data_IF_272270661474
#
_entry.id   IF_272270661474
#
_cell.length_a   1.000
_cell.length_b   1.000
_cell.length_c   1.000
_cell.angle_alpha   90.00
_cell.angle_beta   90.00
_cell.angle_gamma   90.00
#
_symmetry.space_group_name_H-M   'P 1'
#
loop_
_entity.id
_entity.type
_entity.pdbx_description
1 polymer ?
#
# COMPACT_ATOMS: atom_id res chain seq x y z
N UNK A 1 11.40 5.66 -2.87
CA UNK A 1 9.71 5.90 -2.10
C UNK A 1 8.77 5.04 -2.77
N UNK A 2 8.78 3.52 -2.26
CA UNK A 2 7.22 3.12 -2.52
C UNK A 2 5.59 4.72 -2.62
N UNK A 3 4.49 4.14 -3.66
CA UNK A 3 3.85 5.07 -3.38
C UNK A 3 2.99 3.95 -2.14
N UNK A 4 2.92 4.07 -0.32
CA UNK A 4 2.97 2.99 0.26
C UNK A 4 1.39 2.67 0.16
N UNK A 5 1.04 1.70 0.36
CA UNK A 5 -0.20 0.67 0.09
C UNK A 5 -0.89 0.81 1.99
N UNK A 6 -0.21 1.77 2.31
CA UNK A 6 -0.64 1.70 3.57
C UNK A 6 -2.24 1.56 3.97
N UNK A 7 -2.97 1.99 3.12
CA UNK A 7 -4.39 1.41 2.79
C UNK A 7 -5.34 -0.21 2.76
N UNK A 8 -3.99 -0.70 2.65
CA UNK A 8 -4.96 -1.86 3.19
C UNK A 8 -3.90 -2.92 3.54
N UNK A 9 -2.71 -2.29 5.14
CA UNK A 9 -2.08 -2.47 5.96
C UNK A 9 -2.83 -2.46 7.07
N UNK A 10 -4.00 -2.22 7.14
CA UNK A 10 -4.58 -2.53 8.47
C UNK A 10 -4.63 -4.21 8.41
N UNK A 11 -3.97 -4.69 8.99
CA UNK A 11 -3.69 -5.84 9.66
C UNK A 11 -5.16 -7.17 9.31
N UNK A 12 -5.04 -7.64 8.14
CA UNK A 12 -5.32 -8.66 8.44
C UNK A 12 -3.97 -9.93 8.74
N UNK A 13 -3.96 -10.02 10.38
CA UNK A 13 -3.34 -10.52 10.84
C UNK A 13 -3.54 -12.31 11.00
N UNK A 14 -2.94 -12.58 9.95
CA UNK A 14 -3.25 -14.38 9.67
C UNK A 14 -1.46 -14.85 8.57
N UNK A 15 -1.04 -15.33 9.51
CA UNK A 15 -0.05 -16.31 9.37
C UNK A 15 0.04 -17.13 7.80
N UNK A 16 0.97 -17.90 7.29
CA UNK A 16 0.83 -19.13 6.58
C UNK A 16 -0.21 -18.54 4.76
N UNK A 17 0.64 -19.04 3.77
CA UNK A 17 2.14 -19.81 4.17
C UNK A 17 2.72 -19.33 2.34
N UNK A 18 4.36 -19.36 2.12
CA UNK A 18 5.02 -19.38 0.95
C UNK A 18 4.23 -20.96 0.14
N UNK A 19 3.66 -20.80 -1.15
CA UNK A 19 3.48 -21.67 -1.75
C UNK A 19 3.97 -21.33 -3.25
N UNK A 20 5.23 -21.38 -3.80
CA UNK A 20 5.67 -21.14 -5.23
C UNK A 20 5.37 -22.58 -5.63
N UNK A 21 4.57 -22.72 -6.74
CA UNK A 21 4.21 -23.78 -7.41
C UNK A 21 3.24 -23.97 -8.18
N UNK A 22 3.84 -23.53 -9.58
CA UNK A 22 2.75 -23.49 -10.99
C UNK A 22 1.99 -25.23 -11.46
N UNK A 23 0.89 -24.71 -12.05
CA UNK A 23 0.43 -25.85 -12.64
C UNK A 23 -0.87 -25.21 -13.18
N UNK A 24 -0.70 -24.88 -14.43
CA UNK A 24 -1.40 -24.68 -15.91
C UNK A 24 -2.73 -25.91 -15.58
N UNK A 25 -3.91 -25.42 -16.01
CA UNK A 25 -5.15 -26.03 -16.82
C UNK A 25 -6.34 -25.20 -17.11
N UNK A 26 -6.45 -24.38 -18.33
CA UNK A 26 -7.26 -24.02 -18.83
C UNK A 26 -9.18 -24.42 -18.66
N UNK A 27 -9.54 -23.86 -18.04
CA UNK A 27 -11.07 -23.48 -18.61
C UNK A 27 -11.53 -21.98 -19.01
N UNK A 28 -11.68 -22.00 -20.72
CA UNK A 28 -12.92 -20.90 -20.95
C UNK A 28 -14.17 -20.64 -20.26
N UNK A 29 -14.50 -19.79 -19.47
CA UNK A 29 -16.30 -19.40 -19.86
C UNK A 29 -16.20 -17.82 -19.88
N UNK A 30 -16.69 -17.82 -21.03
CA UNK A 30 -16.91 -16.29 -21.33
C UNK A 30 -17.86 -15.87 -21.25
N UNK A 31 -18.35 -15.05 -20.21
CA UNK A 31 -19.61 -14.33 -19.95
C UNK A 31 -19.09 -12.86 -20.56
N UNK A 32 -19.64 -12.38 -21.38
CA UNK A 32 -19.14 -10.78 -21.50
C UNK A 32 -20.76 -10.22 -20.70
N UNK A 33 -19.73 -8.91 -19.83
CA UNK A 33 -20.66 -8.04 -19.49
C UNK A 33 -19.69 -6.85 -19.34
N UNK A 34 -19.81 -6.28 -20.52
CA UNK A 34 -19.05 -4.80 -20.79
C UNK A 34 -19.46 -4.00 -19.56
N UNK A 35 -19.31 -3.71 -18.44
CA UNK A 35 -19.80 -2.13 -18.09
C UNK A 35 -17.82 -1.82 -18.62
N UNK A 36 -18.24 -1.25 -19.51
CA UNK A 36 -17.25 0.44 -19.51
C UNK A 36 -16.69 0.60 -18.42
N UNK A 37 -15.54 0.73 -18.00
CA UNK A 37 -14.63 1.02 -16.50
C UNK A 37 -13.91 2.33 -17.54
N UNK A 38 -14.24 3.76 -16.42
CA UNK A 38 -14.06 4.58 -17.01
C UNK A 38 -12.62 4.95 -17.26
N UNK A 39 -11.85 4.55 -18.02
CA UNK A 39 -10.23 4.85 -18.25
C UNK A 39 -9.93 6.40 -17.40
N UNK A 40 -8.61 5.74 -17.26
CA UNK A 40 -8.17 7.03 -15.80
C UNK A 40 -7.64 8.40 -16.64
N UNK A 41 -7.64 9.35 -15.93
CA UNK A 41 -7.37 10.47 -16.86
C UNK A 41 -6.04 9.99 -17.44
N UNK A 42 -5.69 10.70 -18.60
CA UNK A 42 -5.19 11.43 -19.74
C UNK A 42 -4.12 12.65 -19.99
N UNK A 43 -4.79 13.66 -18.72
CA UNK A 43 -4.09 14.91 -18.03
C UNK A 43 -2.81 14.73 -17.97
N UNK A 44 -1.69 15.47 -18.74
CA UNK A 44 -0.97 15.95 -17.93
C UNK A 44 -0.14 16.57 -16.19
N UNK A 45 -1.14 16.85 -16.00
CA UNK A 45 -1.40 17.47 -14.46
C UNK A 45 -2.50 16.71 -13.81
N UNK A 46 -2.45 15.58 -12.62
CA UNK A 46 -3.34 14.76 -11.83
C UNK A 46 -2.41 15.00 -10.12
N UNK A 47 -3.65 14.69 -9.55
CA UNK A 47 -3.69 14.98 -8.10
C UNK A 47 -4.61 13.90 -7.09
N UNK A 48 -3.45 12.85 -6.26
CA UNK A 48 -4.61 11.95 -5.78
C UNK A 48 -3.83 11.95 -4.14
N UNK A 49 -5.16 11.75 -3.66
CA UNK A 49 -4.28 11.79 -2.28
C UNK A 49 -4.83 10.14 -1.27
N UNK A 50 -3.59 9.74 -0.45
CA UNK A 50 -3.71 8.73 0.60
C UNK A 50 -4.56 9.24 1.96
N UNK A 51 -5.57 8.52 2.63
CA UNK A 51 -6.13 8.74 3.86
C UNK A 51 -6.04 7.76 4.57
N UNK A 52 -4.80 7.58 5.27
CA UNK A 52 -5.06 6.08 6.78
C UNK A 52 -5.54 6.54 7.78
N UNK A 53 -6.78 6.08 8.71
CA UNK A 53 -7.30 6.47 9.75
C UNK A 53 -6.08 5.81 10.54
N UNK A 54 -5.73 6.26 11.81
CA UNK A 54 -5.47 5.55 13.02
C UNK A 54 -6.43 5.18 13.65
N UNK A 55 -6.98 4.32 13.63
CA UNK A 55 -7.85 3.03 13.97
C UNK A 55 -7.60 2.60 15.45
N UNK A 56 -6.18 2.55 15.68
CA UNK A 56 -5.46 1.74 16.74
C UNK A 56 -5.31 2.79 18.16
N UNK A 57 -4.65 3.41 17.82
CA UNK A 57 -4.16 4.87 18.77
C UNK A 57 -5.50 4.88 19.72
N UNK A 58 -5.11 5.79 21.03
CA UNK A 58 -6.24 6.47 21.72
C UNK A 58 -6.64 7.60 21.15
N UNK A 59 -5.98 8.51 20.86
CA UNK A 59 -6.02 9.89 19.80
C UNK A 59 -6.32 9.39 18.58
N UNK A 60 -8.15 9.64 18.04
CA UNK A 60 -7.98 9.80 16.61
C UNK A 60 -7.36 10.62 15.49
N UNK A 61 -6.31 9.88 15.04
CA UNK A 61 -5.94 10.84 13.88
C UNK A 61 -5.52 10.47 12.57
N UNK A 62 -5.05 10.77 11.60
CA UNK A 62 -4.65 10.17 9.99
C UNK A 62 -3.68 10.58 9.77
N UNK A 63 -2.89 9.82 8.50
CA UNK A 63 -2.01 10.09 7.94
C UNK A 63 -2.59 10.73 6.59
N UNK A 64 -1.60 11.31 5.55
CA UNK A 64 -2.25 11.85 4.34
C UNK A 64 -1.08 12.22 3.64
N UNK A 65 -1.26 11.98 2.54
CA UNK A 65 0.03 12.15 1.28
C UNK A 65 -0.58 12.26 0.19
N UNK A 66 0.15 13.01 -0.09
CA UNK A 66 -0.61 13.82 -2.02
C UNK A 66 0.14 13.22 -2.69
N UNK A 67 0.13 12.82 -3.96
CA UNK A 67 0.44 12.06 -5.25
C UNK A 67 0.06 13.19 -6.04
N UNK A 68 1.26 13.83 -6.76
CA UNK A 68 1.04 14.83 -8.09
C UNK A 68 1.86 14.33 -8.95
N UNK A 69 1.12 13.82 -10.12
CA UNK A 69 1.56 13.64 -11.49
C UNK A 69 2.01 14.92 -12.39
N UNK A 70 3.13 15.76 -12.72
CA UNK A 70 2.92 17.01 -13.60
C UNK A 70 3.91 16.85 -14.69
N UNK A 71 3.70 16.79 -15.86
CA UNK A 71 4.92 16.99 -17.06
C UNK A 71 5.66 15.64 -16.90
N UNK A 72 5.24 14.41 -16.80
CA UNK A 72 5.81 12.82 -17.02
C UNK A 72 6.74 12.81 -15.67
N UNK A 73 6.25 13.93 -14.53
CA UNK A 73 7.04 13.75 -13.43
C UNK A 73 6.42 13.49 -12.11
N UNK A 74 6.33 12.24 -11.48
CA UNK A 74 5.72 12.25 -10.12
C UNK A 74 6.39 12.77 -8.92
N UNK A 75 5.51 13.44 -7.69
CA UNK A 75 6.17 14.14 -6.54
C UNK A 75 5.46 13.73 -5.26
N UNK A 76 5.45 13.72 -4.47
CA UNK A 76 5.08 12.83 -3.59
C UNK A 76 5.16 14.17 -2.38
N UNK A 77 4.13 14.65 -1.43
CA UNK A 77 4.40 15.74 -0.40
C UNK A 77 3.55 14.66 0.69
N UNK A 78 3.55 15.04 2.01
CA UNK A 78 3.01 14.63 3.52
C UNK A 78 3.67 13.72 4.39
N UNK A 79 3.47 13.00 5.01
CA UNK A 79 4.08 12.41 6.08
C UNK A 79 4.52 10.88 5.42
N UNK A 80 6.00 11.26 4.51
CA UNK A 80 6.30 10.82 4.37
C UNK A 80 7.60 9.69 4.85
N UNK A 81 7.88 8.36 4.94
CA UNK A 81 8.86 7.81 5.34
C UNK A 81 10.15 7.97 4.55
N UNK A 82 11.29 8.58 5.28
CA UNK A 82 12.75 8.43 4.46
C UNK A 82 13.24 6.94 4.18
N UNK A 83 12.77 6.95 3.15
CA UNK A 83 13.20 5.39 2.45
C UNK A 83 13.97 5.83 1.06
N UNK A 84 14.63 4.78 0.77
CA UNK A 84 15.54 4.92 -0.45
C UNK A 84 15.87 3.43 -1.07
N UNK A 85 15.86 3.17 -2.31
CA UNK A 85 15.93 1.61 -2.93
C UNK A 85 17.57 1.65 -3.28
N UNK A 86 18.08 -0.05 -3.69
CA UNK A 86 19.03 -0.26 -4.17
C UNK A 86 19.06 -1.40 -5.07
N UNK A 87 19.11 -1.56 -6.09
CA UNK A 87 19.75 -2.67 -6.85
C UNK A 87 21.04 -3.34 -6.89
N UNK A 88 21.63 -4.26 -7.49
CA UNK A 88 22.52 -4.48 -7.60
C UNK A 88 23.49 -3.62 -8.32
N UNK A 89 23.05 -2.74 -9.11
CA UNK A 89 24.14 -1.51 -9.69
C UNK A 89 23.41 -0.04 -9.63
N UNK A 90 22.56 0.00 -8.95
CA UNK A 90 21.01 1.09 -9.18
C UNK A 90 21.26 1.62 -7.36
N UNK A 91 20.56 3.24 -7.29
CA UNK A 91 20.55 3.76 -6.55
C UNK A 91 19.43 4.68 -6.67
N UNK A 92 18.26 4.62 -5.85
CA UNK A 92 17.13 5.50 -6.17
C UNK A 92 16.66 6.12 -5.05
N UNK A 93 17.09 6.93 -4.78
CA UNK A 93 16.76 8.17 -3.98
C UNK A 93 15.67 9.14 -4.65
N UNK A 94 15.31 9.94 -3.86
CA UNK A 94 14.71 10.81 -3.83
C UNK A 94 15.21 12.35 -4.51
N UNK A 95 14.78 12.92 -5.70
CA UNK A 95 14.84 14.24 -6.41
C UNK A 95 15.02 15.21 -5.67
N UNK A 96 15.39 16.49 -6.38
CA UNK A 96 14.91 17.94 -6.10
C UNK A 96 13.15 18.11 -5.70
N UNK A 97 13.11 18.74 -4.50
CA UNK A 97 11.80 18.98 -4.23
C UNK A 97 11.44 20.15 -4.86
N UNK A 98 10.19 20.08 -5.04
CA UNK A 98 9.11 21.28 -5.72
C UNK A 98 8.16 21.67 -4.82
N UNK A 99 7.93 22.81 -4.99
CA UNK A 99 7.70 23.50 -3.89
C UNK A 99 6.18 23.52 -3.44
N UNK A 100 5.69 23.40 -4.40
CA UNK A 100 4.32 22.47 -4.56
C UNK A 100 3.82 21.69 -3.71
N UNK A 101 4.62 20.78 -4.63
CA UNK A 101 4.23 18.90 -4.21
C UNK A 101 5.40 18.02 -3.80
N UNK A 102 6.56 18.48 -3.02
CA UNK A 102 7.35 17.89 -2.23
C UNK A 102 8.28 17.38 -3.11
N UNK A 103 9.54 16.19 -2.56
CA UNK A 103 10.07 15.27 -3.29
C UNK A 103 10.09 14.80 -4.73
N UNK A 104 10.76 14.97 -5.93
CA UNK A 104 10.45 14.18 -6.93
C UNK A 104 10.90 12.82 -6.78
N UNK A 105 9.86 12.09 -7.24
CA UNK A 105 10.01 10.36 -7.36
C UNK A 105 10.83 9.43 -8.13
N UNK A 106 10.40 10.43 -9.17
CA UNK A 106 11.01 9.98 -10.86
C UNK A 106 9.82 10.75 -11.44
N UNK A 107 10.37 9.83 -13.05
CA UNK A 107 9.84 9.95 -14.19
C UNK A 107 8.14 8.78 -14.52
N UNK A 108 7.41 9.33 -14.74
CA UNK A 108 5.83 8.45 -14.48
C UNK A 108 5.53 8.54 -16.22
N UNK A 109 5.18 7.55 -16.54
CA UNK A 109 4.26 7.51 -17.74
C UNK A 109 2.69 7.19 -17.81
N UNK A 110 1.73 7.36 -18.10
CA UNK A 110 0.50 6.89 -17.69
C UNK A 110 -0.24 6.77 -19.05
N UNK A 111 -0.65 5.22 -19.50
CA UNK A 111 -0.80 4.38 -20.38
C UNK A 111 -2.33 4.03 -20.04
N UNK A 112 -3.37 4.21 -20.48
CA UNK A 112 -4.88 4.05 -19.64
C UNK A 112 -4.83 3.98 -18.66
N UNK A 113 -4.80 2.94 -17.96
CA UNK A 113 -5.19 2.24 -16.70
C UNK A 113 -3.39 1.82 -15.77
N UNK A 114 -2.40 1.72 -16.58
CA UNK A 114 -1.25 1.70 -15.80
C UNK A 114 -0.30 2.55 -16.20
N UNK A 115 0.25 2.62 -14.88
CA UNK A 115 1.39 4.02 -14.30
C UNK A 115 2.34 3.10 -14.26
N UNK A 116 3.31 3.42 -15.25
CA UNK A 116 4.74 3.09 -15.33
C UNK A 116 5.83 4.52 -15.01
N UNK A 117 6.71 3.78 -13.85
CA UNK A 117 7.34 5.17 -12.81
C UNK A 117 8.65 4.47 -12.89
N UNK A 118 9.87 5.27 -13.20
CA UNK A 118 10.94 5.29 -13.65
C UNK A 118 12.05 5.98 -12.29
N UNK A 119 11.93 5.62 -11.01
CA UNK A 119 12.31 5.92 -9.58
C UNK A 119 13.44 7.32 -10.40
N UNK A 120 13.62 8.11 -9.33
CA UNK A 120 14.76 9.25 -9.32
C UNK A 120 15.56 8.37 -8.76
N UNK A 121 16.84 8.72 -9.74
CA UNK A 121 18.59 8.36 -8.98
C UNK A 121 19.54 9.18 -9.39
N UNK A 122 20.03 9.37 -7.82
CA UNK A 122 21.32 10.55 -8.13
C UNK A 122 22.46 10.09 -9.07
N UNK A 123 22.24 8.97 -8.96
CA UNK A 123 23.48 8.10 -9.80
C UNK A 123 22.60 8.38 -11.37
N UNK A 124 21.51 8.41 -12.12
CA UNK A 124 21.33 8.19 -13.16
C UNK A 124 21.46 6.76 -13.16
N UNK A 125 20.67 5.50 -12.21
CA UNK A 125 20.20 4.51 -12.43
C UNK A 125 19.03 4.42 -13.31
N UNK A 126 19.09 3.65 -14.19
CA UNK A 126 17.49 3.47 -15.02
C UNK A 126 16.79 1.91 -15.23
N UNK A 127 17.63 0.47 -14.45
CA UNK A 127 17.43 -0.46 -14.05
C UNK A 127 15.48 -0.96 -13.32
N UNK A 128 15.63 0.00 -12.48
CA UNK A 128 14.25 -0.05 -11.78
C UNK A 128 13.21 0.48 -12.25
N UNK A 129 12.01 -0.28 -12.77
CA UNK A 129 10.71 0.57 -13.15
C UNK A 129 9.53 -0.35 -12.26
N UNK A 130 8.58 0.45 -11.72
CA UNK A 130 7.37 0.03 -11.18
C UNK A 130 6.28 0.41 -12.31
N UNK A 131 5.55 -0.84 -12.64
CA UNK A 131 4.32 -0.92 -13.58
C UNK A 131 2.83 -0.71 -11.97
N UNK A 132 2.36 0.16 -12.14
CA UNK A 132 1.16 -0.09 -10.95
C UNK A 132 -0.39 0.00 -11.88
N UNK A 133 -0.84 -0.89 -11.99
CA UNK A 133 -2.21 -1.22 -12.20
C UNK A 133 -3.41 -0.27 -11.46
N UNK A 134 -4.54 0.36 -11.93
CA UNK A 134 -5.34 1.53 -11.28
C UNK A 134 -6.75 0.77 -11.82
N UNK A 135 -7.70 0.95 -11.51
CA UNK A 135 -9.17 1.35 -11.51
C UNK A 135 -9.59 2.49 -10.39
N UNK A 136 -10.38 3.09 -11.80
CA UNK A 136 -11.28 4.34 -11.18
C UNK A 136 -12.43 3.86 -10.88
N UNK A 137 -12.94 4.03 -9.48
CA UNK A 137 -13.95 3.56 -8.41
C UNK A 137 -14.82 5.22 -8.61
N UNK A 138 -15.77 4.93 -8.91
CA UNK A 138 -17.25 6.24 -8.42
C UNK A 138 -17.28 6.15 -7.25
N UNK A 139 -17.36 6.81 -6.09
CA UNK A 139 -17.80 7.02 -5.03
C UNK A 139 -18.88 7.84 -4.97
N UNK A 140 -19.35 8.39 -5.55
CA UNK A 140 -20.80 9.44 -5.62
C UNK A 140 -22.07 8.46 -4.76
N UNK A 141 -22.54 8.38 -3.69
CA UNK A 141 -23.67 8.01 -2.92
C UNK A 141 -23.16 6.53 -2.01
N UNK A 142 -21.46 6.56 -1.82
CA UNK A 142 -21.24 5.34 -1.00
C UNK A 142 -20.60 5.86 0.01
N UNK A 143 -21.33 5.22 1.37
CA UNK A 143 -20.78 5.33 2.83
C UNK A 143 -19.49 5.80 2.50
N UNK A 144 -18.89 7.25 3.94
CA UNK A 144 -17.68 7.15 3.75
C UNK A 144 -16.85 6.23 4.64
N UNK A 145 -17.76 5.43 5.58
CA UNK A 145 -16.84 4.60 6.69
C UNK A 145 -16.17 3.17 5.87
N UNK A 146 -16.95 2.54 4.67
CA UNK A 146 -16.68 1.33 3.42
C UNK A 146 -15.69 1.78 3.12
N UNK A 147 -15.21 2.84 3.00
CA UNK A 147 -14.44 3.22 2.21
C UNK A 147 -12.90 3.75 2.86
N UNK A 148 -12.57 4.03 3.83
CA UNK A 148 -11.97 5.05 4.42
C UNK A 148 -11.17 3.75 5.32
N UNK A 149 -11.74 3.43 5.78
CA UNK A 149 -11.35 1.88 6.80
C UNK A 149 -12.33 0.61 6.79
N UNK A 150 -11.96 0.12 5.62
CA UNK A 150 -12.65 -0.82 5.47
C UNK A 150 -13.38 -2.15 5.98
N UNK A 151 -12.00 -2.65 6.79
CA UNK A 151 -12.29 -3.52 7.26
C UNK A 151 -12.69 -3.31 8.86
N UNK A 152 -12.36 -2.27 9.71
CA UNK A 152 -12.46 -1.76 10.87
C UNK A 152 -14.36 -1.27 10.66
N UNK A 153 -15.10 -1.07 9.90
CA UNK A 153 -15.82 -0.67 8.93
C UNK A 153 -16.95 -2.14 9.15
N UNK A 154 -16.11 -3.06 8.35
CA UNK A 154 -16.59 -4.70 8.34
C UNK A 154 -16.91 -4.89 9.71
N UNK A 155 -15.95 -5.32 10.37
CA UNK A 155 -16.12 -5.55 12.06
C UNK A 155 -16.95 -4.74 12.67
N UNK A 156 -17.09 -3.62 12.28
CA UNK A 156 -18.05 -2.93 13.31
C UNK A 156 -19.55 -3.55 13.04
N UNK A 157 -20.06 -3.32 11.50
CA UNK A 157 -21.31 -3.43 10.55
C UNK A 157 -21.63 -4.91 11.27
N UNK A 158 -20.89 -5.69 11.39
CA UNK A 158 -21.22 -7.60 11.08
C UNK A 158 -21.25 -8.07 13.28
N UNK A 159 -20.66 -7.17 13.95
CA UNK A 159 -20.21 -7.30 15.38
C UNK A 159 -19.30 -8.52 15.61
N UNK A 160 -18.13 -8.20 15.06
CA UNK A 160 -16.90 -9.62 15.03
C UNK A 160 -16.35 -9.47 16.28
N UNK A 161 -16.63 -10.43 17.11
CA UNK A 161 -16.53 -10.22 18.62
C UNK A 161 -14.75 -10.20 18.57
N UNK A 162 -13.72 -9.90 19.23
CA UNK A 162 -12.86 -10.36 19.29
C UNK A 162 -11.58 -9.04 18.86
N UNK A 163 -12.23 -8.82 17.46
CA UNK A 163 -11.75 -8.39 16.79
C UNK A 163 -12.27 -6.38 16.83
N UNK A 164 -13.11 -6.36 17.78
CA UNK A 164 -13.29 -4.75 18.11
C UNK A 164 -12.47 -4.87 18.91
N UNK A 165 -11.78 -5.32 19.71
CA UNK A 165 -11.55 -4.60 20.97
C UNK A 165 -9.93 -4.06 20.48
N UNK A 166 -9.81 -4.51 19.18
CA UNK A 166 -7.77 -3.77 18.83
C UNK A 166 -8.46 -2.46 18.45
N UNK A 167 -9.82 -2.07 17.94
CA UNK A 167 -10.19 -0.54 17.92
C UNK A 167 -10.68 0.22 18.85
N UNK A 168 -9.88 1.23 18.75
CA UNK A 168 -10.23 2.05 19.74
C UNK A 168 -11.02 2.89 19.93
N UNK A 169 -12.23 3.16 20.68
CA UNK A 169 -13.49 3.89 21.11
C UNK A 169 -13.92 4.53 20.42
N UNK A 170 -12.80 6.11 20.18
CA UNK A 170 -12.83 6.78 19.04
C UNK A 170 -12.71 6.36 17.58
N UNK A 171 -12.13 5.84 17.14
CA UNK A 171 -12.46 5.13 15.88
C UNK A 171 -13.71 4.18 15.61
N UNK A 172 -14.30 3.41 16.73
CA UNK A 172 -15.46 2.94 16.72
C UNK A 172 -16.48 4.16 16.75
N UNK A 173 -16.20 5.27 17.42
CA UNK A 173 -17.62 6.21 17.27
C UNK A 173 -18.04 6.71 15.99
N UNK A 174 -16.44 7.42 15.43
CA UNK A 174 -16.12 7.99 14.24
C UNK A 174 -16.44 6.84 13.12
N UNK A 175 -16.19 5.88 13.13
CA UNK A 175 -16.78 4.88 11.63
C UNK A 175 -18.22 4.69 11.69
N UNK A 176 -18.53 4.43 13.01
CA UNK A 176 -20.38 4.39 13.17
C UNK A 176 -21.24 5.37 12.36
N UNK A 177 -20.26 7.15 13.37
CA UNK A 177 -20.89 8.09 12.69
C UNK A 177 -20.75 8.05 10.55
N UNK A 178 -19.50 7.76 10.20
CA UNK A 178 -19.51 8.11 8.76
C UNK A 178 -20.07 6.72 8.09
N UNK A 179 -20.71 6.17 8.88
CA UNK A 179 -21.62 4.76 8.15
C UNK A 179 -22.29 5.64 7.34
N UNK A 180 -23.41 6.50 8.22
CA UNK A 180 -24.03 6.98 7.41
C UNK A 180 -24.34 8.06 6.68
N UNK A 181 -22.59 9.09 6.27
CA UNK A 181 -22.27 10.00 5.45
C UNK A 181 -21.86 9.26 4.41
N UNK A 182 -22.98 10.01 3.10
CA UNK A 182 -22.23 9.72 2.05
C UNK A 182 -21.22 10.25 0.71
N UNK A 183 -20.61 10.26 0.36
CA UNK A 183 -19.29 10.76 -0.46
C UNK A 183 -20.48 11.99 -1.64
N UNK A 184 -20.09 13.18 -1.90
CA UNK A 184 -20.82 14.05 -2.56
C UNK A 184 -20.55 13.57 -3.68
N UNK A 185 -21.23 14.54 -4.96
CA UNK A 185 -21.11 13.78 -6.20
C UNK A 185 -19.72 14.40 -7.15
N UNK A 186 -19.07 13.72 -7.64
CA UNK A 186 -17.50 13.72 -8.36
C UNK A 186 -16.77 13.35 -7.37
N UNK A 187 -17.22 12.64 -6.43
CA UNK A 187 -16.41 11.81 -5.94
C UNK A 187 -15.32 10.53 -6.36
N UNK A 188 -14.36 10.17 -6.32
CA UNK A 188 -13.62 9.07 -6.88
C UNK A 188 -12.43 8.70 -6.39
N UNK A 189 -11.86 7.52 -6.70
CA UNK A 189 -11.25 6.87 -5.99
C UNK A 189 -10.11 6.28 -7.47
N UNK A 190 -8.56 6.07 -7.12
CA UNK A 190 -8.21 4.79 -7.45
C UNK A 190 -7.96 3.71 -6.64
N UNK A 191 -8.08 2.49 -7.31
CA UNK A 191 -7.90 1.44 -6.75
C UNK A 191 -6.87 0.84 -6.93
N UNK A 192 -5.54 0.40 -6.64
CA UNK A 192 -3.96 -0.31 -6.89
C UNK A 192 -4.83 -1.67 -7.37
N UNK A 193 -4.92 -2.53 -8.40
CA UNK A 193 -4.79 -3.30 -8.48
C UNK A 193 -3.81 -4.58 -8.72
N UNK A 194 -2.74 -3.96 -9.01
CA UNK A 194 -1.66 -4.82 -9.38
C UNK A 194 -0.05 -3.76 -8.71
N UNK A 195 1.00 -4.44 -8.75
CA UNK A 195 1.90 -3.74 -8.58
C UNK A 195 2.95 -4.45 -8.87
N UNK A 196 4.14 -4.38 -9.80
CA UNK A 196 5.45 -5.09 -10.55
C UNK A 196 6.75 -4.15 -9.93
N UNK A 197 7.69 -5.03 -10.81
CA UNK A 197 8.97 -3.89 -10.98
C UNK A 197 9.67 -4.75 -11.61
N UNK A 198 10.37 -4.24 -12.33
CA UNK A 198 11.66 -4.89 -12.99
C UNK A 198 12.70 -5.23 -12.77
N UNK A 199 12.87 -5.43 -11.61
CA UNK A 199 14.19 -5.69 -10.96
C UNK A 199 14.14 -5.70 -9.53
N UNK A 200 14.87 -7.00 -8.61
CA UNK A 200 15.35 -7.10 -7.41
C UNK A 200 15.66 -5.84 -6.75
N UNK A 201 15.57 -5.07 -5.55
CA UNK A 201 15.97 -4.08 -4.95
C UNK A 201 15.78 -4.22 -2.98
N UNK A 202 16.55 -3.67 -2.57
CA UNK A 202 16.29 -3.61 -0.93
C UNK A 202 15.85 -2.32 -1.29
N UNK A 203 14.94 -2.41 -0.37
CA UNK A 203 14.02 -0.84 0.31
C UNK A 203 14.75 -0.45 1.80
N UNK A 204 15.43 0.71 2.25
CA UNK A 204 16.06 0.70 2.91
C UNK A 204 15.67 2.29 3.84
N UNK A 205 14.87 1.65 4.92
CA UNK A 205 14.16 2.62 5.86
C UNK A 205 15.29 2.87 6.77
N UNK A 206 15.58 4.37 7.26
CA UNK A 206 16.21 5.40 8.24
C UNK A 206 15.14 5.14 9.34
N UNK A 207 15.73 4.52 10.58
CA UNK A 207 15.02 4.32 11.69
C UNK A 207 14.98 5.57 12.77
N UNK A 208 14.01 6.95 12.54
CA UNK A 208 14.26 7.90 12.99
C UNK A 208 15.16 8.41 14.54
N UNK A 209 14.78 7.29 15.45
CA UNK A 209 15.61 7.13 16.61
C UNK A 209 16.94 7.22 16.34
N UNK A 210 17.75 8.15 17.33
CA UNK A 210 19.75 8.31 17.26
C UNK A 210 19.95 6.80 18.18
N UNK A 211 19.14 6.39 19.03
CA UNK A 211 19.66 4.52 19.58
C UNK A 211 19.56 3.81 18.22
N UNK A 212 18.69 4.10 17.52
CA UNK A 212 18.76 3.13 16.24
C UNK A 212 20.18 2.73 15.81
N UNK A 213 21.11 3.45 15.38
CA UNK A 213 22.24 2.81 14.97
C UNK A 213 23.39 1.91 15.37
N UNK A 214 23.33 1.99 16.85
CA UNK A 214 23.87 0.64 18.06
C UNK A 214 23.18 -0.14 18.03
N UNK A 215 21.80 -0.37 17.90
CA UNK A 215 20.60 -0.86 18.00
C UNK A 215 21.02 -1.93 16.18
N UNK A 216 20.92 -1.61 15.57
CA UNK A 216 20.53 -2.13 14.02
C UNK A 216 22.28 -2.16 13.74
N UNK A 217 23.28 -1.88 14.31
CA UNK A 217 25.13 -2.48 14.15
C UNK A 217 24.64 -3.53 15.27
N UNK A 218 24.13 -3.88 16.35
CA UNK A 218 24.02 -4.98 17.37
C UNK A 218 23.31 -6.36 15.99
N UNK A 219 21.94 -5.97 15.58
CA UNK A 219 21.09 -7.15 14.65
C UNK A 219 21.86 -7.43 13.79
N UNK A 220 22.83 -6.17 12.84
CA UNK A 220 23.57 -6.37 11.94
C UNK A 220 24.22 -7.78 12.12
N UNK A 221 25.35 -7.25 13.24
CA UNK A 221 26.20 -8.66 13.77
C UNK A 221 25.88 -9.94 14.34
N UNK A 222 24.69 -9.84 14.56
CA UNK A 222 23.76 -11.26 14.90
C UNK A 222 23.84 -11.92 13.80
N UNK A 223 22.89 -11.10 12.76
CA UNK A 223 22.01 -11.38 11.44
C UNK A 223 23.56 -12.29 10.66
N UNK A 224 25.12 -11.21 11.09
CA UNK A 224 26.44 -12.60 10.16
C UNK A 224 26.80 -13.47 10.63
N UNK A 225 26.18 -13.63 11.74
CA UNK A 225 26.43 -15.16 12.51
C UNK A 225 25.69 -16.16 11.90
N UNK A 226 23.91 -15.86 11.88
CA UNK A 226 23.23 -16.89 11.82
C UNK A 226 23.53 -17.49 10.45
N UNK A 227 23.33 -18.77 10.71
CA UNK A 227 23.60 -19.57 9.45
C UNK A 227 22.15 -19.75 8.70
N UNK A 228 20.93 -19.35 9.21
CA UNK A 228 19.87 -18.85 8.35
C UNK A 228 20.13 -17.75 7.38
N UNK A 229 20.37 -16.67 7.59
CA UNK A 229 20.70 -14.96 7.27
C UNK A 229 21.39 -15.19 5.81
N UNK A 230 20.35 -15.03 5.07
CA UNK A 230 21.29 -14.95 3.50
C UNK A 230 21.97 -13.17 3.04
N UNK A 231 22.90 -13.35 2.89
CA UNK A 231 24.05 -12.39 2.34
C UNK A 231 23.25 -11.52 1.09
N UNK A 232 22.85 -10.28 0.73
CA UNK A 232 22.90 -9.79 -0.64
C UNK A 232 24.15 -8.43 -0.55
N UNK A 233 24.77 -8.17 -1.75
CA UNK A 233 25.72 -7.39 -2.00
C UNK A 233 24.96 -6.56 -3.28
N UNK A 234 24.72 -5.49 -2.87
CA UNK A 234 24.01 -4.25 -3.84
C UNK A 234 24.68 -2.93 -4.09
N UNK A 235 24.36 -2.57 -4.97
CA UNK A 235 25.28 -1.10 -5.30
C UNK A 235 25.60 -0.29 -3.35
N UNK A 236 27.04 -0.20 -3.42
CA UNK A 236 27.68 0.15 -2.09
C UNK A 236 27.03 -0.55 -0.97
N UNK A 237 26.25 -1.26 -1.30
CA UNK A 237 25.12 -1.67 -0.16
C UNK A 237 25.48 -3.63 0.28
N UNK A 238 26.05 -3.60 1.01
CA UNK A 238 25.94 -5.45 1.61
C UNK A 238 24.66 -4.86 3.22
N UNK A 239 23.68 -6.39 2.37
CA UNK A 239 22.52 -6.75 3.56
C UNK A 239 22.38 -8.32 3.94
N UNK A 240 22.13 -8.55 4.94
CA UNK A 240 21.61 -9.77 5.52
C UNK A 240 20.26 -9.48 6.09
N UNK A 241 19.45 -10.32 5.25
CA UNK A 241 18.05 -10.62 5.57
C UNK A 241 17.54 -12.13 5.86
N UNK A 242 16.70 -12.21 6.60
CA UNK A 242 15.80 -13.08 7.07
C UNK A 242 14.71 -13.54 6.45
N UNK A 243 14.31 -15.13 5.77
CA UNK A 243 12.69 -14.94 5.56
C UNK A 243 11.57 -15.22 6.49
N UNK A 244 11.34 -13.37 6.84
CA UNK A 244 9.96 -13.69 7.75
C UNK A 244 8.81 -13.43 7.49
N UNK A 245 8.66 -13.83 6.63
CA UNK A 245 7.01 -13.32 5.37
C UNK A 245 7.48 -12.47 4.72
N UNK A 246 8.14 -11.19 5.31
CA UNK A 246 8.83 -9.94 4.25
C UNK A 246 10.53 -9.99 3.58
N UNK A 247 10.41 -11.11 3.71
CA UNK A 247 12.37 -11.03 3.49
C UNK A 247 13.30 -9.60 4.28
N UNK A 248 12.68 -9.32 5.51
CA UNK A 248 13.71 -8.56 5.83
C UNK A 248 14.58 -8.89 6.94
N UNK A 249 15.67 -7.28 7.23
CA UNK A 249 16.67 -7.76 8.06
C UNK A 249 17.94 -6.16 7.76
N UNK A 250 18.83 -6.69 8.12
CA UNK A 250 19.23 -4.63 8.12
C UNK A 250 20.38 -4.50 7.14
N UNK A 251 20.39 -3.69 6.59
CA UNK A 251 21.60 -2.96 5.18
C UNK A 251 22.54 -2.18 6.39
N UNK A 252 23.76 -2.57 5.16
CA UNK A 252 25.28 -0.91 5.58
C UNK A 252 25.13 -0.79 4.44
N UNK A 253 25.02 0.63 4.19
CA UNK A 253 25.02 1.44 3.01
C UNK A 253 25.79 2.71 3.78
N UNK A 254 26.59 3.04 3.21
CA UNK A 254 27.81 4.30 3.29
C UNK A 254 28.10 4.52 5.19
N UNK A 255 28.38 2.70 5.56
CA UNK A 255 28.67 3.28 6.84
C UNK A 255 28.18 3.16 7.98
N UNK A 256 26.37 3.63 7.26
CA UNK A 256 25.58 3.43 8.56
C UNK A 256 24.46 2.15 7.89
N UNK A 257 23.35 2.02 9.30
CA UNK A 257 22.67 0.64 9.32
C UNK A 257 21.14 1.16 8.99
N UNK A 258 20.65 0.21 8.52
CA UNK A 258 19.27 0.87 7.91
C UNK A 258 18.24 -0.40 8.27
N UNK A 259 17.04 -0.47 8.72
CA UNK A 259 16.10 -1.26 8.02
C UNK A 259 15.76 -1.99 6.74
N UNK A 260 16.10 -3.04 6.12
CA UNK A 260 16.05 -3.49 4.98
C UNK A 260 14.95 -4.80 4.04
N UNK A 261 14.30 -4.34 3.31
CA UNK A 261 13.12 -4.96 3.21
C UNK A 261 13.80 -6.10 1.87
N UNK A 262 13.74 -6.83 1.35
CA UNK A 262 14.02 -7.46 0.05
C UNK A 262 12.77 -7.47 -0.88
N UNK A 263 12.81 -6.75 -1.91
CA UNK A 263 11.90 -7.25 -2.91
C UNK A 263 12.39 -7.40 -4.13
N UNK A 264 11.76 -8.88 -4.76
CA UNK A 264 12.51 -9.50 -5.27
C UNK A 264 12.30 -9.60 -6.78
N UNK A 265 12.48 -9.53 -8.13
CA UNK A 265 11.59 -9.25 -9.34
C UNK A 265 10.58 -9.85 -9.46
N UNK A 266 9.26 -8.65 -10.18
CA UNK A 266 8.13 -9.17 -10.63
C UNK A 266 6.62 -8.57 -9.84
N UNK A 267 5.81 -9.29 -9.56
CA UNK A 267 4.56 -8.87 -8.74
C UNK A 267 4.55 -8.67 -7.66
N UNK A 268 4.86 -7.75 -7.09
CA UNK A 268 4.94 -7.33 -5.60
C UNK A 268 3.35 -7.04 -4.94
N UNK A 269 2.44 -6.92 -5.64
CA UNK A 269 0.87 -6.96 -4.99
C UNK A 269 -0.08 -7.32 -6.10
N UNK A 270 -1.06 -7.83 -5.82
CA UNK A 270 -1.77 -8.41 -6.75
C UNK A 270 -3.30 -8.89 -6.13
N UNK A 271 -4.25 -7.16 -6.51
CA UNK A 271 -6.00 -7.73 -5.90
C UNK A 271 -6.46 -8.76 -5.49
N UNK A 272 -6.15 -9.66 -6.84
CA UNK A 272 -6.82 -10.84 -6.65
C UNK A 272 -6.50 -12.13 -6.00
N UNK A 273 -5.11 -12.19 -5.55
CA UNK A 273 -4.71 -13.14 -4.90
C UNK A 273 -5.40 -12.82 -3.32
N UNK A 274 -5.36 -11.65 -3.12
CA UNK A 274 -5.98 -11.09 -0.98
C UNK A 274 -7.39 -11.55 -1.81
N UNK A 275 -8.00 -11.17 -2.80
CA UNK A 275 -9.74 -11.82 -2.91
C UNK A 275 -10.11 -13.23 -3.22
N UNK A 276 -8.93 -14.18 -3.71
CA UNK A 276 -9.43 -15.75 -3.48
C UNK A 276 -8.86 -15.85 -1.84
N UNK A 277 -8.15 -15.34 -1.09
CA UNK A 277 -7.95 -15.49 0.19
C UNK A 277 -9.82 -15.57 0.95
N UNK A 278 -10.55 -14.48 0.81
CA UNK A 278 -11.99 -14.30 1.01
C UNK A 278 -12.88 -15.27 0.65
N UNK A 279 -12.51 -16.02 -0.53
CA UNK A 279 -13.27 -17.07 -1.18
C UNK A 279 -13.06 -18.63 -0.37
N UNK A 280 -11.69 -18.74 0.31
CA UNK A 280 -10.94 -19.52 0.88
C UNK A 280 -11.60 -19.59 2.40
N UNK A 281 -11.62 -18.69 2.88
CA UNK A 281 -12.32 -18.36 4.38
C UNK A 281 -13.87 -18.86 4.14
N UNK A 282 -14.38 -17.87 3.34
CA UNK A 282 -15.78 -18.19 2.94
C UNK A 282 -16.26 -19.90 2.39
N UNK A 283 -15.60 -20.57 2.02
CA UNK A 283 -15.90 -21.95 2.15
C UNK A 283 -15.66 -22.60 3.19
N UNK A 284 -14.80 -22.39 4.06
CA UNK A 284 -14.22 -22.78 5.07
C UNK A 284 -14.91 -22.66 6.76
N UNK A 285 -15.82 -21.16 5.95
CA UNK A 285 -16.87 -21.03 7.11
C UNK A 285 -17.80 -21.90 7.90
N UNK A 286 -17.86 -21.76 9.06
CA UNK A 286 -18.68 -22.98 9.86
C UNK A 286 -20.01 -22.64 9.88
N UNK A 287 -20.39 -21.41 9.34
CA UNK A 287 -21.95 -21.12 9.59
C UNK A 287 -22.12 -20.12 7.87
N UNK A 288 -23.63 -20.33 7.35
CA UNK A 288 -23.99 -19.24 6.46
C UNK A 288 -23.87 -18.36 6.89
N UNK A 289 -24.18 -17.46 8.01
CA UNK A 289 -23.68 -16.15 8.54
C UNK A 289 -22.57 -15.83 8.29
N UNK A 290 -21.68 -16.47 8.67
CA UNK A 290 -19.81 -16.36 9.05
C UNK A 290 -19.28 -16.36 6.90
N UNK A 291 -19.89 -17.50 6.66
CA UNK A 291 -20.02 -17.13 4.96
C UNK A 291 -20.19 -15.90 4.30
N UNK A 292 -21.65 -15.24 4.75
CA UNK A 292 -22.09 -14.16 4.13
C UNK A 292 -21.27 -13.17 4.74
N UNK A 293 -20.62 -12.89 5.74
CA UNK A 293 -19.91 -11.83 6.52
C UNK A 293 -18.58 -11.83 5.36
N UNK A 294 -17.81 -13.06 4.89
CA UNK A 294 -16.71 -12.88 4.21
C UNK A 294 -16.62 -13.12 2.80
N UNK A 295 -18.27 -13.30 2.48
CA UNK A 295 -18.48 -12.69 1.10
C UNK A 295 -18.55 -11.33 1.05
N UNK A 296 -19.62 -10.78 1.93
CA UNK A 296 -19.08 -9.01 2.33
C UNK A 296 -17.75 -8.60 1.87
N UNK A 297 -17.18 -9.08 2.97
CA UNK A 297 -15.55 -8.52 3.47
C UNK A 297 -14.94 -8.77 1.84
N UNK A 298 -15.25 -9.58 0.98
CA UNK A 298 -14.57 -9.67 -0.27
C UNK A 298 -15.40 -8.46 -1.57
N UNK A 299 -16.45 -8.61 -1.09
CA UNK A 299 -17.00 -7.03 -1.84
C UNK A 299 -16.61 -5.99 -1.73
N UNK A 300 -16.32 -5.52 -0.31
CA UNK A 300 -15.47 -4.20 0.22
C UNK A 300 -14.36 -4.07 -0.41
N UNK A 301 -13.03 -5.27 -0.32
CA UNK A 301 -11.90 -5.26 -0.80
C UNK A 301 -12.12 -4.95 -2.26
N UNK A 302 -13.19 -5.81 -3.03
CA UNK A 302 -12.89 -5.59 -4.55
C UNK A 302 -13.24 -4.15 -5.19
N UNK A 303 -14.20 -3.13 -3.92
CA UNK A 303 -14.53 -2.14 -4.36
C UNK A 303 -13.59 -1.04 -3.54
N UNK A 304 -12.50 -1.17 -2.74
CA UNK A 304 -11.46 -0.34 -1.86
C UNK A 304 -10.45 0.78 -2.55
N UNK A 305 -10.53 1.45 -1.53
CA UNK A 305 -9.96 2.91 -2.20
C UNK A 305 -8.17 2.92 -1.80
N UNK A 306 -7.49 3.07 -2.81
CA UNK A 306 -5.72 3.57 -2.04
C UNK A 306 -5.53 4.76 -2.41
N UNK A 307 -6.24 5.38 -3.30
CA UNK A 307 -5.82 6.76 -3.43
C UNK A 307 -6.92 7.49 -3.91
N UNK A 308 -7.80 8.91 -3.01
CA UNK A 308 -9.07 9.56 -3.39
C UNK A 308 -8.38 10.52 -4.21
N UNK A 309 -9.76 11.23 -5.23
CA UNK A 309 -9.25 12.58 -6.12
C UNK A 309 -9.88 13.59 -4.83
N UNK A 310 -9.47 15.48 -5.60
CA UNK A 310 -9.77 16.25 -4.57
C UNK A 310 -11.55 16.29 -3.85
N UNK A 311 -12.37 16.24 -4.06
CA UNK A 311 -13.27 15.77 -3.62
C UNK A 311 -14.06 15.20 -2.96
N UNK A 312 -13.63 13.64 -2.95
CA UNK A 312 -13.42 12.54 -1.81
C UNK A 312 -13.18 12.69 -0.89
N UNK A 313 -11.17 13.39 -1.17
CA UNK A 313 -10.37 13.39 0.14
C UNK A 313 -10.54 15.09 1.10
N UNK A 314 -11.49 15.73 0.35
CA UNK A 314 -11.80 16.73 0.96
C UNK A 314 -13.30 16.81 1.44
N UNK A 315 -14.37 15.74 1.66
CA UNK A 315 -15.06 15.12 2.21
C UNK A 315 -14.65 14.42 2.94
N UNK A 316 -13.71 13.24 3.03
CA UNK A 316 -13.52 13.33 4.37
C UNK A 316 -12.51 14.08 5.53
N UNK A 317 -11.87 14.53 5.02
CA UNK A 317 -11.21 15.48 5.75
C UNK A 317 -12.00 16.56 6.43
N UNK A 318 -13.12 16.88 5.91
CA UNK A 318 -14.50 18.00 6.45
C UNK A 318 -15.29 17.55 7.20
N UNK A 319 -15.69 15.33 7.40
CA UNK A 319 -15.96 15.11 7.93
C UNK A 319 -15.40 14.47 9.39
N UNK A 320 -14.22 14.36 9.14
CA UNK A 320 -13.03 14.43 10.35
C UNK A 320 -13.18 15.38 11.49
N UNK A 321 -12.99 16.66 10.86
CA UNK A 321 -12.71 17.83 11.60
C UNK A 321 -13.99 18.00 12.17
N UNK A 322 -15.34 17.57 11.51
CA UNK A 322 -16.20 18.00 12.29
C UNK A 322 -16.42 16.93 13.10
N UNK A 323 -16.22 15.87 13.25
CA UNK A 323 -16.54 15.16 13.97
C UNK A 323 -15.59 14.89 15.74
N UNK A 324 -14.12 15.62 15.69
CA UNK A 324 -13.16 16.47 16.92
C UNK A 324 -14.20 17.77 17.88
#
# INVERSE_FOLDING_TARGET
MKIKLLTISTAILLTLTACGGGGSSSSDNSNNNSSENPSAPTAAFQQWFTFNLDSYSAELSFDSETTTVDNGKLYTAGDIDTSFMVTANGLYDQGPSHSAYGPLQGSISINNNIWTLSPYSSINAAGLNFETTVQLINLEGASLASKIDLYNYWVLKNNIAGSMDDISNQAQLFLTAMSTVKFPSGSKCLQITKISNSEQYLDLYDSPSSNSQSVLANLWNSLILDPAAKKYIMKDTIAYTLNNNFESGIAQYKNRFYDAYLAPKGVEYDIQSFLTEFDTWANQAPTAAEKNQFLELKTLAQNSCTMYNDVAINAIKQNFANYK
#
